data_IF_192192314239
#
_entry.id   IF_192192314239
#
_cell.length_a   1.000
_cell.length_b   1.000
_cell.length_c   1.000
_cell.angle_alpha   90.00
_cell.angle_beta   90.00
_cell.angle_gamma   90.00
#
_symmetry.space_group_name_H-M   'P 1'
#
loop_
_entity.id
_entity.type
_entity.pdbx_description
1 polymer ?
#
# COMPACT_ATOMS: atom_id res chain seq x y z
N UNK A 1 28.45 -40.57 -19.65
CA UNK A 1 27.83 -40.11 -18.63
C UNK A 1 28.91 -39.09 -17.98
N UNK A 2 29.71 -38.44 -18.08
CA UNK A 2 30.78 -38.03 -17.82
C UNK A 2 31.13 -36.07 -18.31
N UNK A 3 30.55 -35.99 -19.23
CA UNK A 3 30.88 -34.83 -20.10
C UNK A 3 29.75 -33.89 -20.14
N UNK A 4 28.56 -34.39 -19.27
CA UNK A 4 28.16 -33.35 -18.81
C UNK A 4 27.91 -32.78 -17.46
N UNK A 5 28.57 -33.99 -17.23
CA UNK A 5 28.75 -33.42 -15.15
C UNK A 5 30.60 -32.12 -15.45
N UNK A 6 31.08 -32.41 -16.07
CA UNK A 6 32.53 -31.67 -16.41
C UNK A 6 31.81 -30.39 -17.10
N UNK A 7 30.99 -29.94 -17.99
CA UNK A 7 30.70 -28.94 -18.13
C UNK A 7 29.74 -28.19 -17.10
N UNK A 8 28.94 -28.69 -16.03
CA UNK A 8 28.58 -28.07 -15.40
C UNK A 8 29.49 -27.60 -14.01
N UNK A 9 30.86 -27.90 -13.97
CA UNK A 9 31.48 -27.53 -12.83
C UNK A 9 32.43 -26.43 -13.57
N UNK A 10 32.65 -26.33 -14.33
CA UNK A 10 33.19 -25.06 -14.94
C UNK A 10 32.35 -23.80 -15.04
N UNK A 11 30.91 -24.33 -15.54
CA UNK A 11 29.93 -23.07 -15.07
C UNK A 11 29.76 -22.41 -13.33
N UNK A 12 29.86 -23.17 -12.76
CA UNK A 12 30.10 -22.59 -11.16
C UNK A 12 31.37 -21.93 -10.82
N UNK A 13 32.52 -22.31 -11.27
CA UNK A 13 33.88 -21.87 -11.00
C UNK A 13 33.75 -20.64 -11.69
N UNK A 14 33.23 -20.50 -12.90
CA UNK A 14 33.42 -19.13 -12.95
C UNK A 14 32.73 -17.96 -12.87
N UNK A 15 31.20 -17.87 -11.74
CA UNK A 15 30.50 -17.02 -11.66
C UNK A 15 30.63 -16.51 -10.12
N UNK A 16 31.45 -17.25 -9.65
CA UNK A 16 32.31 -16.77 -8.33
C UNK A 16 33.57 -15.68 -8.07
N UNK A 17 34.07 -15.89 -9.10
CA UNK A 17 35.04 -14.96 -9.47
C UNK A 17 34.75 -13.12 -9.68
N UNK A 18 33.30 -13.33 -9.88
CA UNK A 18 33.07 -11.95 -10.47
C UNK A 18 32.35 -11.11 -9.70
N UNK A 19 32.23 -11.81 -8.37
CA UNK A 19 32.02 -10.91 -7.37
C UNK A 19 32.91 -10.46 -6.14
N UNK A 20 34.07 -10.19 -6.40
CA UNK A 20 35.45 -9.86 -5.50
C UNK A 20 35.98 -8.23 -5.61
N UNK A 21 35.18 -7.67 -6.76
CA UNK A 21 35.74 -6.23 -7.10
C UNK A 21 34.88 -5.23 -7.05
N UNK A 22 34.05 -5.23 -5.77
CA UNK A 22 33.59 -4.12 -5.39
C UNK A 22 33.87 -3.28 -3.89
N UNK A 23 35.20 -3.28 -3.64
CA UNK A 23 35.80 -2.92 -2.24
C UNK A 23 36.68 -1.51 -2.50
N UNK A 24 35.91 -0.37 -3.10
CA UNK A 24 36.13 0.97 -3.03
C UNK A 24 36.82 1.31 -1.08
N UNK A 25 37.80 0.99 -1.10
CA UNK A 25 38.41 1.73 -0.01
C UNK A 25 38.55 3.75 -0.49
N UNK A 26 37.98 4.61 0.29
CA UNK A 26 38.27 5.95 0.13
C UNK A 26 38.65 6.39 1.25
N UNK A 27 40.34 6.36 1.62
CA UNK A 27 41.05 6.85 2.44
C UNK A 27 41.70 8.51 2.30
N UNK A 28 41.11 9.25 1.81
CA UNK A 28 41.76 10.72 1.04
C UNK A 28 41.60 11.25 2.84
N UNK A 29 42.28 11.40 3.11
CA UNK A 29 43.01 12.41 3.90
C UNK A 29 43.88 12.75 3.78
N UNK A 30 44.46 13.73 2.96
CA UNK A 30 45.63 14.80 3.04
C UNK A 30 45.18 16.23 2.98
N UNK A 31 44.86 16.79 3.96
CA UNK A 31 45.37 18.32 4.33
C UNK A 31 46.22 18.36 5.54
N UNK A 32 47.40 18.80 5.70
CA UNK A 32 48.27 19.36 6.84
C UNK A 32 48.30 21.37 6.97
N UNK A 33 47.10 21.62 8.04
CA UNK A 33 47.66 23.16 7.98
C UNK A 33 47.36 23.21 9.56
N UNK A 34 48.25 23.42 10.31
CA UNK A 34 47.49 23.37 11.75
C UNK A 34 47.16 24.98 11.98
N UNK A 35 46.35 25.26 12.99
CA UNK A 35 46.72 25.93 13.57
C UNK A 35 45.93 25.66 15.76
N UNK A 36 46.65 25.15 16.85
CA UNK A 36 45.95 25.31 18.19
C UNK A 36 45.68 26.92 18.15
N UNK A 37 44.05 26.97 18.56
CA UNK A 37 44.00 27.98 19.74
C UNK A 37 42.83 27.67 20.91
N UNK A 38 43.40 27.46 22.11
CA UNK A 38 42.40 27.13 23.23
C UNK A 38 41.96 28.47 23.17
N UNK A 39 40.46 27.85 23.54
CA UNK A 39 39.55 28.58 23.81
C UNK A 39 38.40 28.10 24.69
N UNK A 40 38.22 29.03 26.07
CA UNK A 40 37.43 28.19 26.88
C UNK A 40 36.20 27.74 26.97
N UNK A 41 35.07 27.03 28.01
CA UNK A 41 34.01 26.42 27.73
C UNK A 41 32.75 27.65 28.03
N UNK A 42 32.56 27.83 26.72
CA UNK A 42 30.74 29.32 26.36
C UNK A 42 30.00 28.49 26.80
N UNK A 43 29.13 28.71 27.82
CA UNK A 43 27.59 28.23 28.01
C UNK A 43 26.98 27.97 26.46
N UNK A 44 26.30 26.90 26.68
CA UNK A 44 24.99 26.44 25.76
C UNK A 44 24.28 27.94 25.55
N UNK A 45 23.67 28.28 24.84
CA UNK A 45 22.75 29.74 24.39
C UNK A 45 22.19 28.26 23.36
N UNK A 46 20.93 28.64 23.86
CA UNK A 46 20.09 27.89 23.23
C UNK A 46 19.80 28.11 21.90
N UNK A 47 20.05 28.07 20.84
CA UNK A 47 20.35 27.86 19.80
C UNK A 47 18.58 28.08 19.11
N UNK A 48 17.95 29.18 19.10
CA UNK A 48 16.70 29.37 18.20
C UNK A 48 16.71 28.40 16.96
N UNK A 49 15.63 28.02 17.02
CA UNK A 49 15.34 27.50 15.64
C UNK A 49 15.04 28.08 14.74
N UNK A 50 16.36 27.78 13.77
CA UNK A 50 16.24 28.68 12.17
C UNK A 50 15.11 28.59 11.64
N UNK A 51 13.88 28.81 11.25
CA UNK A 51 12.64 28.43 10.36
C UNK A 51 13.54 27.90 9.09
N UNK A 52 13.73 26.04 9.08
CA UNK A 52 13.76 25.40 7.76
C UNK A 52 13.19 26.17 6.71
N UNK A 53 13.79 26.27 5.56
CA UNK A 53 13.34 26.97 4.41
C UNK A 53 12.78 25.94 3.69
N UNK A 54 11.43 25.63 3.47
CA UNK A 54 11.02 25.03 2.57
C UNK A 54 11.05 24.81 1.36
N UNK A 55 11.83 24.06 0.65
CA UNK A 55 12.51 23.91 -0.28
C UNK A 55 11.52 23.88 -1.04
N UNK A 56 11.26 23.76 -2.65
CA UNK A 56 10.37 23.54 -3.71
C UNK A 56 10.46 22.01 -4.12
N UNK A 57 11.34 21.23 -3.36
CA UNK A 57 11.47 20.40 -3.35
C UNK A 57 10.85 18.90 -2.51
N UNK A 58 10.45 19.78 -1.05
CA UNK A 58 9.60 19.23 0.13
C UNK A 58 8.40 19.19 -0.66
N UNK A 59 7.65 20.21 -1.59
CA UNK A 59 6.52 19.96 -2.36
C UNK A 59 6.36 18.56 -3.27
N UNK A 60 7.29 18.28 -3.18
CA UNK A 60 7.39 16.77 -4.60
C UNK A 60 7.99 15.47 -3.11
N UNK A 61 8.40 15.99 -2.24
CA UNK A 61 8.59 14.78 -1.42
C UNK A 61 7.23 14.90 -0.77
N UNK A 62 6.48 13.76 -1.35
CA UNK A 62 4.96 13.43 -0.77
C UNK A 62 5.22 12.08 0.22
N UNK A 63 6.26 12.99 1.58
CA UNK A 63 5.85 12.21 2.85
C UNK A 63 4.51 11.86 3.20
N UNK A 64 3.89 10.76 2.75
CA UNK A 64 2.58 10.21 3.10
C UNK A 64 2.75 10.61 4.91
N UNK A 65 2.73 11.61 5.33
CA UNK A 65 2.42 11.57 6.88
C UNK A 65 1.75 10.26 7.22
N UNK A 66 2.59 9.87 8.42
CA UNK A 66 1.90 8.22 8.98
C UNK A 66 1.10 8.30 10.02
N UNK A 67 0.58 9.97 9.90
CA UNK A 67 -0.68 10.14 10.62
C UNK A 67 -1.95 9.80 9.96
N UNK A 68 -2.01 9.20 8.16
CA UNK A 68 -2.62 9.38 7.36
C UNK A 68 -3.65 9.09 7.38
N UNK A 69 -4.87 9.70 7.29
CA UNK A 69 -6.25 9.25 6.85
C UNK A 69 -5.99 8.27 5.79
N UNK A 70 -6.72 7.29 6.03
CA UNK A 70 -6.78 6.17 5.36
C UNK A 70 -7.45 6.49 3.86
N UNK A 71 -6.88 6.54 2.53
CA UNK A 71 -7.22 6.99 1.82
C UNK A 71 -7.79 5.71 0.89
N UNK A 72 -9.42 6.06 1.27
CA UNK A 72 -10.45 4.95 0.36
C UNK A 72 -10.13 5.02 -0.86
N UNK A 73 -9.98 3.93 -1.93
CA UNK A 73 -10.17 4.18 -3.19
C UNK A 73 -11.39 4.30 -3.15
N UNK A 74 -11.70 5.81 -4.22
CA UNK A 74 -13.32 6.10 -4.39
C UNK A 74 -14.00 5.11 -5.67
N UNK A 75 -13.18 4.48 -6.47
CA UNK A 75 -13.51 3.60 -7.13
C UNK A 75 -14.49 2.40 -6.62
N UNK A 76 -13.63 1.36 -5.53
CA UNK A 76 -13.91 0.31 -4.72
C UNK A 76 -15.12 0.68 -3.80
N UNK A 77 -15.08 1.91 -3.16
CA UNK A 77 -16.25 2.59 -2.10
C UNK A 77 -17.58 2.58 -3.13
N UNK A 78 -17.52 3.57 -4.24
CA UNK A 78 -18.63 3.34 -5.19
C UNK A 78 -19.22 1.81 -5.29
N UNK A 79 -18.55 1.51 -6.11
CA UNK A 79 -18.66 -0.20 -6.29
C UNK A 79 -19.40 -0.99 -5.62
N UNK A 80 -18.80 -0.53 -4.60
CA UNK A 80 -19.02 -1.47 -3.53
C UNK A 80 -20.90 -1.37 -2.86
N UNK A 81 -20.97 -0.02 -2.93
CA UNK A 81 -22.76 0.76 -2.67
C UNK A 81 -23.33 0.47 -3.53
N UNK A 82 -22.95 0.47 -4.93
CA UNK A 82 -23.55 -0.03 -6.38
C UNK A 82 -24.11 -1.21 -6.50
N UNK A 83 -23.14 -2.67 -6.28
CA UNK A 83 -23.01 -3.41 -5.95
C UNK A 83 -24.20 -4.71 -5.22
N UNK A 84 -24.31 -3.61 -4.07
CA UNK A 84 -24.74 -4.41 -2.50
C UNK A 84 -25.82 -3.58 -2.59
N UNK A 85 -26.17 -2.52 -3.54
CA UNK A 85 -27.75 -1.45 -3.59
C UNK A 85 -28.71 -2.27 -2.97
N UNK A 86 -29.27 -3.56 -2.98
CA UNK A 86 -30.09 -4.45 -2.38
C UNK A 86 -30.09 -4.52 -0.66
N UNK A 87 -28.61 -4.17 -0.32
CA UNK A 87 -29.15 -4.04 0.87
C UNK A 87 -29.07 -2.91 1.82
N UNK A 88 -30.32 -3.04 2.86
CA UNK A 88 -30.06 -1.67 3.27
C UNK A 88 -29.07 -1.30 4.49
N UNK A 89 -28.16 -0.02 4.11
CA UNK A 89 -27.55 0.55 4.73
C UNK A 89 -27.64 0.78 6.24
N UNK A 90 -26.69 0.60 6.76
CA UNK A 90 -27.16 0.61 8.37
C UNK A 90 -25.64 1.59 9.01
N UNK A 91 -24.82 1.86 8.48
CA UNK A 91 -23.85 2.47 8.71
C UNK A 91 -22.68 2.79 7.79
N UNK A 92 -22.13 4.09 7.18
CA UNK A 92 -21.69 4.39 6.48
C UNK A 92 -20.09 5.38 7.11
N UNK A 93 -19.09 4.79 6.78
CA UNK A 93 -18.06 5.53 7.60
C UNK A 93 -16.93 5.67 6.03
N UNK A 94 -17.10 7.12 5.42
CA UNK A 94 -15.85 7.50 4.53
C UNK A 94 -14.72 7.21 4.99
N UNK A 95 -14.44 7.92 5.96
CA UNK A 95 -13.15 8.09 6.62
C UNK A 95 -12.24 7.20 7.04
N UNK A 96 -12.70 5.57 7.56
CA UNK A 96 -12.51 4.66 7.65
C UNK A 96 -12.25 3.62 6.64
N UNK A 97 -13.49 3.95 5.36
CA UNK A 97 -13.68 3.12 4.26
C UNK A 97 -14.46 2.13 4.93
N UNK A 98 -15.61 1.64 5.85
CA UNK A 98 -16.17 1.30 6.37
C UNK A 98 -17.82 1.25 5.93
N UNK A 99 -18.15 0.29 5.23
CA UNK A 99 -20.04 0.00 4.82
C UNK A 99 -20.58 -1.04 5.75
N UNK A 100 -21.10 -0.67 6.66
CA UNK A 100 -22.05 -1.83 7.22
C UNK A 100 -23.82 -2.01 6.75
N UNK A 101 -24.29 -2.67 6.45
CA UNK A 101 -25.78 -3.28 5.95
C UNK A 101 -26.37 -4.11 6.91
N UNK A 102 -27.92 -4.15 6.84
CA UNK A 102 -28.37 -5.24 7.19
C UNK A 102 -29.01 -5.68 5.96
N UNK A 103 -29.71 -7.23 6.41
CA UNK A 103 -29.73 -8.28 5.83
C UNK A 103 -31.30 -7.60 4.79
N UNK A 104 -30.49 -7.80 3.43
CA UNK A 104 -31.51 -7.99 2.43
C UNK A 104 -31.16 -9.33 1.46
N UNK A 105 -32.72 -9.53 0.64
CA UNK A 105 -32.15 -10.23 -0.74
C UNK A 105 -31.93 -9.87 -1.68
N UNK A 106 -31.28 -10.60 -2.65
CA UNK A 106 -30.58 -10.48 -4.06
C UNK A 106 -31.58 -10.02 -4.91
N UNK A 107 -32.08 -9.20 -6.06
CA UNK A 107 -32.09 -9.57 -7.15
C UNK A 107 -32.63 -11.05 -7.84
N UNK A 108 -33.98 -11.56 -7.92
CA UNK A 108 -33.81 -13.09 -8.09
C UNK A 108 -33.77 -14.04 -7.27
N UNK A 109 -34.10 -13.14 -5.98
CA UNK A 109 -34.32 -13.86 -4.71
C UNK A 109 -33.50 -15.19 -4.14
N UNK A 110 -33.81 -16.20 -3.25
CA UNK A 110 -33.06 -16.39 -2.04
C UNK A 110 -32.87 -16.13 -0.81
N UNK A 111 -31.74 -16.21 -0.31
CA UNK A 111 -31.38 -16.10 1.17
C UNK A 111 -31.18 -14.49 1.64
N UNK A 112 -31.75 -14.13 2.48
CA UNK A 112 -30.95 -12.95 2.90
C UNK A 112 -29.90 -12.97 3.55
N UNK A 113 -29.18 -11.75 3.30
CA UNK A 113 -27.47 -12.05 3.58
C UNK A 113 -27.24 -10.48 4.09
N UNK A 114 -26.37 -10.04 5.12
CA UNK A 114 -25.83 -8.89 5.16
C UNK A 114 -24.34 -8.94 4.82
N UNK A 115 -23.66 -7.44 4.96
CA UNK A 115 -22.50 -7.25 4.26
C UNK A 115 -21.36 -6.36 5.11
N UNK A 116 -20.72 -6.43 6.07
CA UNK A 116 -19.49 -5.57 5.98
C UNK A 116 -18.17 -5.16 5.04
N UNK A 117 -17.74 -4.32 4.48
CA UNK A 117 -17.32 -3.83 3.62
C UNK A 117 -16.12 -3.39 4.16
N UNK A 118 -14.78 -3.21 3.85
CA UNK A 118 -13.21 -2.48 4.14
C UNK A 118 -12.94 -2.26 3.57
N UNK A 119 -12.15 -0.88 2.87
CA UNK A 119 -11.60 -0.48 1.82
C UNK A 119 -10.73 0.70 2.61
N UNK A 120 -9.16 0.01 2.55
CA UNK A 120 -8.18 0.03 3.04
C UNK A 120 -7.16 1.06 2.67
N UNK A 121 -7.06 0.96 1.20
CA UNK A 121 -6.14 1.21 0.89
C UNK A 121 -6.50 2.29 -0.86
N UNK A 122 -5.89 3.21 -1.42
CA UNK A 122 -5.98 4.21 -2.53
C UNK A 122 -5.96 3.40 -3.88
N UNK A 123 -5.45 1.94 -3.34
CA UNK A 123 -4.77 1.13 -4.45
C UNK A 123 -6.00 0.60 -5.35
N UNK A 124 -6.51 0.51 -6.58
CA UNK A 124 -7.73 -0.47 -6.80
C UNK A 124 -7.38 -1.63 -7.28
N UNK A 125 -7.22 -2.83 -5.94
CA UNK A 125 -6.20 -3.91 -6.26
C UNK A 125 -7.62 -5.05 -5.18
N UNK A 126 -7.27 -6.07 -5.28
CA UNK A 126 -8.10 -7.17 -4.48
C UNK A 126 -7.37 -7.02 -2.55
N UNK A 127 -6.28 -6.64 -2.57
CA UNK A 127 -5.88 -6.53 -1.24
C UNK A 127 -6.98 -5.57 -0.64
N UNK A 128 -7.08 -4.42 -0.93
CA UNK A 128 -7.63 -3.14 -0.55
C UNK A 128 -9.14 -3.41 -0.35
N UNK A 129 -9.52 -4.78 -0.91
CA UNK A 129 -11.00 -4.65 -0.43
C UNK A 129 -11.09 -5.84 0.51
N UNK A 130 -11.87 -5.68 1.42
CA UNK A 130 -11.95 -7.11 2.89
C UNK A 130 -13.76 -6.63 2.59
N UNK A 131 -14.05 -8.03 2.68
CA UNK A 131 -15.64 -8.30 2.27
C UNK A 131 -15.98 -9.43 3.52
N UNK A 132 -17.03 -9.31 4.37
CA UNK A 132 -17.26 -10.00 5.14
C UNK A 132 -18.85 -10.43 5.18
N UNK A 133 -19.45 -11.65 4.53
CA UNK A 133 -20.93 -11.97 4.29
C UNK A 133 -21.22 -12.85 5.17
N UNK A 134 -22.51 -12.48 5.79
CA UNK A 134 -23.48 -13.26 6.46
C UNK A 134 -25.06 -13.58 5.97
N UNK A 135 -25.40 -14.84 6.28
CA UNK A 135 -26.84 -15.39 6.06
C UNK A 135 -27.39 -15.36 7.22
N UNK A 136 -28.47 -15.02 7.20
CA UNK A 136 -29.34 -15.76 8.78
C UNK A 136 -29.09 -17.28 9.15
N UNK A 137 -28.78 -18.05 8.25
CA UNK A 137 -28.28 -19.76 8.43
C UNK A 137 -26.67 -19.65 8.89
N UNK A 138 -25.96 -18.92 8.88
CA UNK A 138 -24.67 -18.49 9.31
C UNK A 138 -23.82 -18.30 8.32
N UNK A 139 -22.63 -19.00 8.07
CA UNK A 139 -21.50 -18.27 7.29
C UNK A 139 -21.76 -18.50 6.28
N UNK A 140 -21.25 -18.02 5.19
CA UNK A 140 -21.61 -17.70 3.93
C UNK A 140 -20.51 -18.73 3.37
N UNK A 141 -20.34 -19.56 2.31
CA UNK A 141 -19.34 -20.27 1.56
C UNK A 141 -17.64 -19.06 1.04
N UNK A 142 -17.13 -19.46 1.02
CA UNK A 142 -15.75 -18.79 0.83
C UNK A 142 -15.91 -18.40 -0.58
N UNK A 143 -16.18 -19.24 -1.83
CA UNK A 143 -16.81 -19.21 -3.33
C UNK A 143 -17.91 -18.21 -3.43
N UNK A 144 -18.84 -17.74 -2.71
CA UNK A 144 -20.08 -16.74 -2.64
C UNK A 144 -19.46 -15.36 -2.58
N UNK A 145 -18.39 -15.49 -1.35
CA UNK A 145 -17.62 -14.28 -0.84
C UNK A 145 -17.07 -13.68 -1.89
N UNK A 146 -16.05 -14.49 -2.28
CA UNK A 146 -15.04 -14.19 -4.21
C UNK A 146 -15.93 -13.73 -5.10
N UNK A 147 -16.99 -14.37 -5.06
CA UNK A 147 -17.65 -13.79 -6.21
C UNK A 147 -18.30 -12.22 -6.43
N UNK A 148 -18.76 -12.09 -5.25
CA UNK A 148 -19.27 -10.90 -5.05
C UNK A 148 -17.82 -9.65 -4.43
N UNK A 149 -16.52 -9.97 -4.30
CA UNK A 149 -15.67 -9.11 -4.35
C UNK A 149 -14.88 -9.27 -5.74
N UNK A 150 -15.10 -10.06 -6.43
CA UNK A 150 -14.72 -9.87 -8.06
C UNK A 150 -15.47 -9.27 -8.96
N UNK A 151 -16.95 -9.30 -8.58
CA UNK A 151 -18.01 -7.99 -8.71
C UNK A 151 -17.97 -6.76 -8.95
N UNK A 152 -17.41 -6.48 -7.14
CA UNK A 152 -16.88 -5.57 -6.79
C UNK A 152 -16.14 -4.74 -7.90
N UNK A 153 -14.80 -5.74 -7.74
CA UNK A 153 -13.35 -5.17 -8.35
C UNK A 153 -13.74 -5.08 -9.70
N UNK A 154 -14.62 -5.57 -10.38
CA UNK A 154 -15.06 -5.66 -11.57
C UNK A 154 -15.91 -3.89 -11.94
N UNK A 155 -16.96 -4.17 -11.34
CA UNK A 155 -17.29 -2.99 -11.40
C UNK A 155 -16.46 -1.58 -10.89
N UNK A 156 -15.54 -1.60 -10.20
CA UNK A 156 -14.92 -0.54 -10.21
C UNK A 156 -13.72 0.00 -11.04
N UNK A 157 -13.16 -1.20 -11.90
CA UNK A 157 -12.32 -0.95 -12.75
C UNK A 157 -13.08 -0.15 -14.27
N UNK A 158 -14.37 -0.92 -14.36
CA UNK A 158 -15.49 0.07 -15.19
C UNK A 158 -15.81 1.35 -14.85
N UNK A 159 -16.13 1.78 -13.49
CA UNK A 159 -15.98 2.89 -12.78
C UNK A 159 -14.76 3.95 -13.51
N UNK A 160 -13.66 3.62 -13.12
CA UNK A 160 -12.23 3.94 -13.28
C UNK A 160 -12.09 4.22 -14.93
N UNK A 161 -12.62 3.45 -15.96
CA UNK A 161 -12.39 3.14 -17.09
C UNK A 161 -13.26 4.51 -17.45
N UNK A 162 -14.74 4.50 -17.53
CA UNK A 162 -15.52 5.70 -17.59
C UNK A 162 -14.94 7.28 -17.47
N UNK A 163 -14.69 7.20 -16.11
CA UNK A 163 -14.10 8.50 -15.81
C UNK A 163 -12.27 8.84 -16.35
N UNK A 164 -11.83 8.10 -16.97
CA UNK A 164 -10.88 8.10 -17.55
C UNK A 164 -10.68 8.91 -19.21
N UNK A 165 -12.26 8.54 -19.49
CA UNK A 165 -12.69 9.18 -20.89
C UNK A 165 -13.62 10.52 -21.09
N UNK A 166 -13.27 10.97 -19.81
CA UNK A 166 -14.00 12.28 -19.82
C UNK A 166 -13.01 13.47 -19.53
#
# INVERSE_FOLDING_TARGET
MTIRVLMRASAICGLTLALSACGGTSSGKLWPFGSKKDTPPQQAVKAAEEPKEETIWDLFDNKADSNVTVEVNKYLWQASLEVLSFLPIQSVDPFSGVIVTGYGTPPGGGRAYRATVLVQDPALDARSLKLSLESRGGQVSAETVRAVEDAILTRARQLRIRDSKL
#
